data_IF_625071003320
#
_entry.id   IF_625071003320
#
_cell.length_a   1.000
_cell.length_b   1.000
_cell.length_c   1.000
_cell.angle_alpha   90.00
_cell.angle_beta   90.00
_cell.angle_gamma   90.00
#
_symmetry.space_group_name_H-M   'P 1'
#
loop_
_entity.id
_entity.type
_entity.pdbx_description
1 polymer ?
#
# COMPACT_ATOMS: atom_id res chain seq x y z
N UNK A 1 -13.59 4.56 16.96
CA UNK A 1 -12.10 4.02 16.68
C UNK A 1 -12.32 2.30 16.46
N UNK A 2 -12.65 1.50 15.40
CA UNK A 2 -13.02 0.16 16.14
C UNK A 2 -11.38 -0.66 16.12
N UNK A 3 -11.42 -1.58 16.81
CA UNK A 3 -10.46 -2.46 17.54
C UNK A 3 -10.60 -3.50 17.93
N UNK A 4 -10.50 -4.39 17.15
CA UNK A 4 -10.54 -6.01 17.51
C UNK A 4 -9.26 -7.06 17.44
N UNK A 5 -9.03 -7.69 18.41
CA UNK A 5 -7.88 -8.74 18.87
C UNK A 5 -8.28 -9.79 18.55
N UNK A 6 -6.82 -10.46 17.89
CA UNK A 6 -7.01 -11.24 16.71
C UNK A 6 -7.26 -12.97 17.33
N UNK A 7 -8.23 -13.39 17.52
CA UNK A 7 -8.83 -14.81 16.75
C UNK A 7 -9.60 -14.50 15.99
N UNK A 8 -10.89 -13.47 15.84
CA UNK A 8 -11.48 -13.73 14.80
C UNK A 8 -11.67 -12.67 13.43
N UNK A 9 -12.02 -13.81 12.97
CA UNK A 9 -11.75 -13.47 11.43
C UNK A 9 -12.85 -11.89 10.93
N UNK A 10 -11.72 -10.88 10.58
CA UNK A 10 -12.49 -9.37 10.25
C UNK A 10 -12.85 -10.02 9.15
N UNK A 11 -14.82 -9.80 9.39
CA UNK A 11 -15.33 -9.83 8.21
C UNK A 11 -15.24 -8.03 7.55
N UNK A 12 -14.71 -8.57 6.62
CA UNK A 12 -14.01 -7.10 5.32
C UNK A 12 -15.38 -6.86 4.89
N UNK A 13 -16.62 -7.78 4.31
CA UNK A 13 -17.57 -7.21 3.80
C UNK A 13 -18.95 -6.55 4.85
N UNK A 14 -18.61 -6.51 6.22
CA UNK A 14 -19.79 -5.73 6.76
C UNK A 14 -19.94 -4.64 6.53
N UNK A 15 -21.33 -3.74 6.75
CA UNK A 15 -21.60 -2.87 6.22
C UNK A 15 -20.99 -1.45 6.74
N UNK A 16 -20.19 -1.50 8.35
CA UNK A 16 -19.39 -0.43 8.95
C UNK A 16 -17.80 -0.39 8.27
N UNK A 17 -17.66 -1.60 7.47
CA UNK A 17 -16.40 -1.44 6.75
C UNK A 17 -16.51 -0.61 5.34
N UNK A 18 -17.78 -1.33 4.84
CA UNK A 18 -17.87 -0.45 3.65
C UNK A 18 -18.11 0.96 4.10
N UNK A 19 -18.66 1.52 4.57
CA UNK A 19 -19.95 3.14 4.73
C UNK A 19 -18.48 4.20 5.52
N UNK A 20 -17.10 3.04 5.95
CA UNK A 20 -16.01 3.64 6.73
C UNK A 20 -15.41 5.22 5.51
N UNK A 21 -15.37 5.54 5.94
CA UNK A 21 -13.89 7.13 5.07
C UNK A 21 -12.57 6.72 5.22
N UNK A 22 -11.98 5.87 6.56
CA UNK A 22 -10.92 5.58 7.09
C UNK A 22 -11.17 4.18 7.93
N UNK A 23 -10.28 3.22 7.51
CA UNK A 23 -9.97 2.08 8.05
C UNK A 23 -8.57 1.60 8.47
N UNK A 24 -8.75 1.41 9.60
CA UNK A 24 -7.11 1.23 10.13
C UNK A 24 -8.13 -0.22 11.18
N UNK A 25 -6.92 -1.20 10.55
CA UNK A 25 -6.71 -2.68 10.24
C UNK A 25 -5.67 -3.14 11.05
N UNK A 26 -5.75 -3.43 12.37
CA UNK A 26 -4.77 -3.92 13.26
C UNK A 26 -4.31 -5.50 12.75
N UNK A 27 -3.55 -6.00 12.76
CA UNK A 27 -3.39 -7.32 12.32
C UNK A 27 -1.93 -7.91 12.51
N UNK A 28 -1.68 -9.21 13.20
CA UNK A 28 -0.84 -9.75 13.75
C UNK A 28 -0.22 -10.77 11.99
N UNK A 29 0.89 -10.74 11.13
CA UNK A 29 1.26 -12.06 10.73
C UNK A 29 0.74 -11.86 9.22
N UNK A 30 1.92 -12.75 8.94
CA UNK A 30 1.65 -12.72 7.06
C UNK A 30 -0.02 -12.96 6.44
N UNK A 31 0.33 -12.03 5.53
CA UNK A 31 -1.02 -11.89 4.83
C UNK A 31 -0.90 -13.17 3.74
N UNK A 32 -2.13 -13.90 3.65
CA UNK A 32 -2.03 -14.61 2.15
C UNK A 32 -2.62 -13.70 0.76
N UNK A 33 -1.92 -13.98 -0.22
CA UNK A 33 -2.63 -13.11 -1.75
C UNK A 33 -4.22 -12.92 -1.55
N UNK A 34 -4.60 -14.31 -1.17
CA UNK A 34 -6.22 -14.08 -0.85
C UNK A 34 -6.35 -12.71 -0.13
N UNK A 35 -6.29 -12.71 1.16
CA UNK A 35 -5.72 -12.12 2.40
C UNK A 35 -5.82 -10.13 1.34
N UNK A 36 -4.62 -10.04 1.04
CA UNK A 36 -4.55 -9.19 0.13
C UNK A 36 -5.48 -8.76 -0.83
N UNK A 37 -6.09 -9.59 -1.79
CA UNK A 37 -6.84 -9.31 -2.47
C UNK A 37 -7.96 -8.76 -2.33
N UNK A 38 -8.62 -9.23 -0.94
CA UNK A 38 -9.95 -8.74 -0.63
C UNK A 38 -9.94 -7.71 0.13
N UNK A 39 -8.60 -7.25 0.54
CA UNK A 39 -8.28 -5.92 1.08
C UNK A 39 -8.05 -4.55 0.02
N UNK A 40 -7.37 -4.95 -1.02
CA UNK A 40 -7.25 -4.18 -2.10
C UNK A 40 -9.23 -3.97 -3.06
N UNK A 41 -9.88 -4.58 -2.57
CA UNK A 41 -11.70 -4.96 -2.73
C UNK A 41 -12.10 -3.44 -2.24
N UNK A 42 -11.30 -3.10 -1.20
CA UNK A 42 -12.56 -2.35 -0.02
C UNK A 42 -12.96 -1.45 -1.09
N UNK A 43 -14.07 -0.80 -0.75
CA UNK A 43 -14.53 1.16 -1.49
C UNK A 43 -13.70 2.04 -0.77
N UNK A 44 -13.32 1.66 0.35
CA UNK A 44 -12.39 3.02 1.54
C UNK A 44 -11.25 3.52 1.06
N UNK A 45 -11.35 4.84 1.01
CA UNK A 45 -10.06 6.26 0.35
C UNK A 45 -8.94 5.80 1.18
N UNK A 46 -9.09 5.73 2.47
CA UNK A 46 -7.89 5.81 3.53
C UNK A 46 -8.13 4.38 4.35
N UNK A 47 -6.98 3.70 4.07
CA UNK A 47 -6.89 2.01 4.99
C UNK A 47 -5.49 2.45 5.14
N UNK A 48 -5.12 2.58 6.64
CA UNK A 48 -4.09 2.32 7.64
C UNK A 48 -3.84 0.54 8.09
N UNK A 49 -2.86 -0.18 7.49
CA UNK A 49 -2.47 -1.05 7.54
C UNK A 49 -1.40 -0.99 8.98
N UNK A 50 -1.94 -1.24 10.23
CA UNK A 50 -1.21 -1.55 11.41
C UNK A 50 -0.69 -2.74 11.73
N UNK A 51 0.20 -3.25 10.75
CA UNK A 51 1.19 -4.20 11.30
C UNK A 51 2.66 -3.79 10.85
N UNK A 52 3.60 -4.19 11.49
CA UNK A 52 5.37 -4.01 11.31
C UNK A 52 5.99 -4.69 10.35
N UNK A 53 5.21 -6.12 9.85
CA UNK A 53 6.24 -7.08 9.35
C UNK A 53 6.13 -7.03 7.81
N UNK A 54 5.37 -6.25 7.05
CA UNK A 54 5.14 -6.31 5.74
C UNK A 54 6.29 -7.03 5.12
N UNK A 55 6.23 -7.52 3.83
CA UNK A 55 7.28 -7.81 2.75
C UNK A 55 6.54 -7.16 1.31
N UNK A 56 7.15 -6.50 0.55
CA UNK A 56 7.30 -6.28 -0.60
C UNK A 56 6.75 -7.14 -1.29
N UNK A 57 6.52 -8.26 -1.64
CA UNK A 57 5.52 -9.01 -2.35
C UNK A 57 4.32 -9.20 -1.94
N UNK A 58 3.86 -8.86 -0.85
CA UNK A 58 2.63 -8.80 -0.45
C UNK A 58 1.82 -7.32 -0.72
N UNK A 59 3.00 -5.97 -0.74
CA UNK A 59 2.51 -4.81 -1.39
C UNK A 59 2.58 -4.71 -3.18
N UNK A 60 3.76 -5.37 -3.39
CA UNK A 60 3.63 -5.14 -5.22
C UNK A 60 2.00 -5.96 -5.30
N UNK A 61 1.48 -7.24 -4.80
CA UNK A 61 0.38 -7.97 -4.98
C UNK A 61 -0.47 -6.67 -4.75
N UNK A 62 -0.97 -6.28 -4.12
CA UNK A 62 -1.73 -4.93 -3.89
C UNK A 62 -1.66 -4.08 -4.86
N UNK A 63 -0.85 -3.73 -5.35
CA UNK A 63 -0.45 -2.60 -6.36
C UNK A 63 -0.95 -2.60 -8.13
N UNK A 64 -0.48 -4.39 -7.87
CA UNK A 64 -1.29 -4.93 -9.42
C UNK A 64 -2.37 -4.70 -9.44
N UNK A 65 -2.49 -5.23 -8.09
CA UNK A 65 -4.67 -5.60 -8.19
C UNK A 65 -4.79 -4.04 -8.37
N UNK A 66 -4.50 -3.03 -7.91
CA UNK A 66 -5.05 -1.80 -8.33
C UNK A 66 -4.76 -1.16 -9.58
N UNK A 67 -3.54 -1.99 -9.80
CA UNK A 67 -3.41 -1.06 -11.34
C UNK A 67 -4.57 -2.13 -12.34
N UNK A 68 -4.67 -3.15 -12.22
CA UNK A 68 -5.65 -3.86 -13.23
C UNK A 68 -6.97 -3.63 -13.10
N UNK A 69 -7.65 -2.96 -11.67
CA UNK A 69 -8.99 -2.88 -11.75
C UNK A 69 -9.05 -1.11 -11.52
N UNK A 70 -8.30 -0.69 -12.03
CA UNK A 70 -8.14 0.46 -12.17
C UNK A 70 -8.79 1.53 -10.95
N UNK A 71 -8.02 1.02 -9.64
CA UNK A 71 -8.25 1.95 -8.36
C UNK A 71 -8.48 3.79 -8.81
N UNK A 72 -9.85 3.89 -8.02
CA UNK A 72 -10.18 5.19 -7.82
C UNK A 72 -9.03 6.18 -7.47
N UNK A 73 -9.16 7.32 -8.35
CA UNK A 73 -8.21 8.58 -7.67
C UNK A 73 -8.81 9.14 -6.58
N UNK A 74 -7.85 9.23 -5.31
CA UNK A 74 -7.75 9.84 -3.76
C UNK A 74 -7.56 8.78 -3.00
N UNK A 75 -7.48 7.62 -3.54
CA UNK A 75 -7.15 5.95 -2.77
C UNK A 75 -5.94 6.16 -2.39
N UNK A 76 -6.41 5.50 -0.99
CA UNK A 76 -4.41 5.75 -0.05
C UNK A 76 -4.53 4.63 0.58
N UNK A 77 -3.58 3.76 0.45
CA UNK A 77 -2.99 2.80 1.68
C UNK A 77 -1.98 3.27 1.98
N UNK A 78 -1.64 2.81 3.95
CA UNK A 78 -0.51 2.96 4.39
C UNK A 78 -0.25 1.80 5.37
N UNK A 79 0.88 1.49 4.96
CA UNK A 79 1.97 0.42 5.50
C UNK A 79 2.59 0.88 6.67
N UNK A 80 2.48 0.37 7.85
CA UNK A 80 3.14 0.70 9.07
C UNK A 80 4.53 -0.34 8.88
N UNK A 81 6.06 0.56 9.13
CA UNK A 81 7.24 -0.25 9.45
C UNK A 81 7.76 0.15 10.64
N UNK A 82 8.46 -0.78 10.65
CA UNK A 82 9.60 -0.74 11.80
C UNK A 82 10.72 0.17 11.39
N UNK A 83 11.62 0.45 11.97
CA UNK A 83 12.42 2.01 11.31
C UNK A 83 13.09 1.84 10.53
N UNK A 84 14.01 0.78 10.28
CA UNK A 84 14.98 -0.30 9.36
C UNK A 84 14.46 -0.55 8.43
N UNK A 85 13.14 -1.18 8.10
CA UNK A 85 13.09 -1.77 6.62
C UNK A 85 12.44 -1.16 5.62
N UNK A 86 11.79 0.45 5.82
CA UNK A 86 11.14 1.02 4.92
C UNK A 86 11.67 1.31 3.75
N UNK A 87 13.23 1.48 3.90
CA UNK A 87 14.02 2.22 2.73
C UNK A 87 14.04 0.90 1.94
N UNK A 88 14.89 -0.13 2.67
CA UNK A 88 14.79 -1.36 1.82
C UNK A 88 13.76 -2.24 1.11
N UNK A 89 11.85 -1.82 1.23
CA UNK A 89 11.02 -2.40 0.76
C UNK A 89 10.82 -1.62 0.03
N UNK A 90 10.57 0.20 -0.14
CA UNK A 90 10.83 0.87 -1.00
C UNK A 90 11.23 0.34 -2.08
N UNK A 91 12.82 0.67 -2.33
CA UNK A 91 13.89 -0.31 -3.08
C UNK A 91 13.23 -1.15 -3.68
N UNK A 92 13.16 -2.59 -3.06
CA UNK A 92 13.05 -3.65 -4.21
C UNK A 92 11.30 -3.35 -4.55
N UNK A 93 10.03 -2.38 -4.50
CA UNK A 93 8.94 -1.72 -4.92
C UNK A 93 9.59 -1.47 -5.87
N UNK A 94 9.94 -0.45 -5.94
CA UNK A 94 10.92 0.17 -7.34
C UNK A 94 11.03 -0.98 -8.60
N UNK A 95 12.50 -1.33 -8.00
CA UNK A 95 12.49 -2.67 -8.96
C UNK A 95 11.58 -3.24 -9.58
N UNK A 96 10.96 -3.81 -8.50
CA UNK A 96 9.42 -4.49 -9.65
C UNK A 96 9.20 -3.65 -10.76
N UNK A 97 8.83 -2.59 -10.20
CA UNK A 97 7.85 -1.26 -11.22
C UNK A 97 8.37 -0.53 -12.37
N UNK A 98 9.66 -0.25 -12.23
CA UNK A 98 10.99 -0.02 -13.06
C UNK A 98 11.53 -0.63 -13.90
N UNK A 99 10.98 -2.01 -14.06
CA UNK A 99 11.89 -2.91 -14.84
C UNK A 99 13.89 -2.57 -15.24
N UNK A 100 14.31 -2.11 -14.29
CA UNK A 100 15.52 -1.57 -14.68
C UNK A 100 16.63 -2.65 -14.11
N UNK A 101 17.33 -2.84 -15.50
CA UNK A 101 18.84 -3.60 -14.80
C UNK A 101 19.71 -2.51 -14.90
N UNK A 102 19.62 -2.14 -13.16
CA UNK A 102 20.76 -0.74 -12.79
C UNK A 102 21.79 -1.66 -11.52
N UNK A 103 22.84 -1.65 -11.90
CA UNK A 103 24.15 -1.70 -11.13
C UNK A 103 24.02 -0.37 -10.09
N UNK A 104 24.18 -0.95 -9.03
CA UNK A 104 24.88 -0.02 -7.94
C UNK A 104 23.84 0.97 -7.63
N UNK A 105 22.91 0.98 -7.17
CA UNK A 105 21.68 2.11 -7.02
C UNK A 105 21.58 2.23 -5.49
N UNK A 106 21.88 3.02 -4.32
CA UNK A 106 21.83 2.96 -2.88
C UNK A 106 20.29 3.05 -2.79
N UNK A 107 19.99 1.74 -1.22
CA UNK A 107 18.98 1.54 -1.38
C UNK A 107 18.05 2.98 -0.61
N UNK A 108 18.91 4.03 0.08
CA UNK A 108 18.35 4.79 0.55
C UNK A 108 18.19 6.15 -0.82
N UNK A 109 18.49 6.26 -1.59
CA UNK A 109 18.46 7.17 -2.93
C UNK A 109 16.69 6.86 -3.15
N UNK A 110 15.83 6.44 -3.06
CA UNK A 110 14.83 6.40 -3.66
C UNK A 110 13.45 6.57 -2.35
N UNK A 111 13.12 8.03 -2.35
CA UNK A 111 12.52 8.76 -1.18
C UNK A 111 11.01 8.00 -2.49
N UNK A 112 10.32 8.14 -3.01
CA UNK A 112 9.16 7.50 -4.14
C UNK A 112 9.45 7.65 -5.28
N UNK A 113 8.36 7.03 -6.06
CA UNK A 113 8.39 6.57 -7.66
C UNK A 113 6.93 6.52 -8.10
N UNK A 114 6.57 6.85 -9.14
CA UNK A 114 5.19 7.10 -9.76
C UNK A 114 5.01 5.36 -10.48
N UNK A 115 3.82 4.76 -10.69
CA UNK A 115 3.75 4.30 -11.70
C UNK A 115 2.43 3.71 -12.44
N UNK A 116 2.25 4.51 -13.54
CA UNK A 116 1.22 4.72 -14.37
C UNK A 116 -0.02 3.57 -14.16
N UNK A 117 -1.38 3.91 -13.94
CA UNK A 117 -2.87 2.78 -14.22
C UNK A 117 -2.76 2.92 -15.52
N UNK A 118 -3.06 4.45 -15.89
CA UNK A 118 -3.74 4.69 -17.44
C UNK A 118 -3.23 5.90 -17.28
N UNK A 119 -3.99 6.85 -18.52
CA UNK A 119 -3.31 8.21 -19.37
C UNK A 119 -3.95 9.18 -18.23
N UNK A 120 -5.14 8.73 -17.13
CA UNK A 120 -5.81 9.79 -16.45
C UNK A 120 -4.96 9.65 -15.03
N UNK A 121 -4.58 8.81 -14.85
CA UNK A 121 -4.49 7.81 -13.16
C UNK A 121 -2.44 7.53 -12.93
N UNK A 122 -2.12 7.63 -11.84
CA UNK A 122 -1.34 7.16 -11.33
C UNK A 122 -0.92 6.63 -9.74
N UNK A 123 -0.26 5.65 -9.34
CA UNK A 123 0.43 4.97 -8.41
C UNK A 123 1.56 5.71 -7.98
N UNK A 124 1.15 7.03 -6.99
CA UNK A 124 2.29 7.44 -6.10
C UNK A 124 2.80 6.36 -4.63
N UNK A 125 3.92 5.94 -5.13
CA UNK A 125 4.70 5.08 -3.86
C UNK A 125 5.76 6.13 -3.09
N UNK A 126 5.75 6.70 -1.80
CA UNK A 126 6.22 7.37 -0.96
C UNK A 126 6.29 6.58 0.19
N UNK A 127 7.71 6.95 1.01
CA UNK A 127 7.96 6.91 2.69
C UNK A 127 7.31 8.21 3.18
N UNK A 128 6.62 7.97 4.37
CA UNK A 128 6.94 9.10 5.51
C UNK A 128 7.35 8.25 6.65
N UNK A 129 8.53 9.35 6.89
CA UNK A 129 9.33 9.21 8.37
C UNK A 129 8.58 9.02 10.17
N UNK A 130 7.28 10.06 10.02
CA UNK A 130 6.55 10.00 11.58
C UNK A 130 5.16 10.01 11.39
N UNK A 131 4.15 9.00 11.93
CA UNK A 131 4.77 7.59 11.79
C UNK A 131 5.62 6.89 10.83
N UNK A 132 6.67 6.18 10.53
CA UNK A 132 7.34 5.63 9.77
C UNK A 132 6.42 4.62 8.75
N UNK A 133 6.12 4.91 7.93
CA UNK A 133 4.98 3.95 6.82
C UNK A 133 5.36 4.27 5.45
N UNK A 134 5.29 2.99 4.71
CA UNK A 134 4.97 3.44 3.14
C UNK A 134 3.09 3.94 2.95
N UNK A 135 3.62 4.62 1.52
CA UNK A 135 2.15 5.27 1.36
C UNK A 135 2.24 4.68 0.24
N UNK A 136 1.40 4.13 -0.46
CA UNK A 136 0.78 4.17 -1.86
C UNK A 136 -0.66 4.88 -2.40
N UNK A 137 -0.57 5.70 -3.06
CA UNK A 137 -1.79 6.77 -3.18
C UNK A 137 -2.43 6.85 -4.87
N UNK A 138 -3.49 6.45 -5.61
CA UNK A 138 -3.63 7.09 -6.76
C UNK A 138 -4.07 8.35 -6.64
N UNK A 139 -3.49 8.77 -7.70
CA UNK A 139 -3.26 10.62 -8.00
C UNK A 139 -3.89 11.06 -9.77
N UNK A 140 -4.23 11.70 -9.37
CA UNK A 140 -4.25 11.97 -10.94
C UNK A 140 -3.12 12.01 -11.72
N UNK A 141 -3.12 12.16 -13.31
CA UNK A 141 -1.67 11.94 -13.55
C UNK A 141 -1.27 13.28 -13.94
N UNK A 142 -2.07 14.28 -13.93
CA UNK A 142 -1.57 15.60 -13.89
C UNK A 142 -0.95 16.23 -12.52
N UNK A 143 -1.28 15.43 -11.54
CA UNK A 143 -0.76 15.94 -9.96
C UNK A 143 0.75 15.79 -9.49
N UNK A 144 1.54 16.24 -9.11
CA UNK A 144 3.13 16.57 -8.72
C UNK A 144 3.30 15.81 -7.70
N UNK A 145 3.73 15.67 -7.16
CA UNK A 145 4.37 14.31 -6.02
C UNK A 145 5.04 15.36 -5.18
#
# INVERSE_FOLDING_TARGET
>A
MFTSDLYDFIDLDHSIVHSSKNVVLSMNGTFTDASLLRLARLPNKDILFNCLLWEHDGIVDHIKYWIKNRKSVGTKSSFLFASHRLPRVLFKLWQQFNDTNLQEMDERSISSFTIPINSQSKICVYGVDEPKRLVVEVLSAMESI
#
